data_IF_276108093426
#
_entry.id   IF_276108093426
#
_cell.length_a   1.000
_cell.length_b   1.000
_cell.length_c   1.000
_cell.angle_alpha   90.00
_cell.angle_beta   90.00
_cell.angle_gamma   90.00
#
_symmetry.space_group_name_H-M   'P 1'
#
loop_
_entity.id
_entity.type
_entity.pdbx_description
1 polymer ?
2 water ?
#
# COMPACT_ATOMS: atom_id res chain seq x y z
N UNK A 5 44.48 -18.49 53.80
CA UNK A 5 44.22 -19.97 53.81
C UNK A 5 42.77 -20.28 53.42
N UNK A 6 41.84 -19.58 54.06
CA UNK A 6 40.42 -19.66 53.70
C UNK A 6 40.20 -19.21 52.25
N UNK A 7 40.79 -18.06 51.91
CA UNK A 7 40.77 -17.53 50.54
C UNK A 7 41.61 -18.33 49.56
N UNK A 8 42.72 -18.90 50.06
CA UNK A 8 43.58 -19.75 49.22
C UNK A 8 42.80 -20.99 48.80
N UNK A 9 42.07 -21.57 49.74
CA UNK A 9 41.19 -22.70 49.46
C UNK A 9 40.10 -22.34 48.47
N UNK A 10 39.48 -21.19 48.69
CA UNK A 10 38.41 -20.70 47.84
C UNK A 10 38.90 -20.56 46.40
N UNK A 11 40.06 -19.92 46.24
CA UNK A 11 40.71 -19.78 44.93
C UNK A 11 40.88 -21.14 44.25
N UNK A 12 41.33 -22.12 45.02
CA UNK A 12 41.54 -23.46 44.50
C UNK A 12 40.23 -24.09 44.00
N UNK A 13 39.18 -24.00 44.82
CA UNK A 13 37.86 -24.55 44.45
C UNK A 13 37.32 -23.89 43.18
N UNK A 14 37.53 -22.58 43.05
CA UNK A 14 37.08 -21.84 41.88
C UNK A 14 37.78 -22.27 40.59
N UNK A 15 39.08 -22.55 40.67
CA UNK A 15 39.81 -23.11 39.51
C UNK A 15 39.18 -24.44 39.07
N UNK A 16 38.83 -25.27 40.05
CA UNK A 16 38.29 -26.60 39.81
C UNK A 16 36.83 -26.62 39.35
N UNK A 17 35.99 -25.82 40.02
CA UNK A 17 34.53 -25.88 39.85
C UNK A 17 33.99 -24.65 39.11
N UNK A 18 33.64 -24.82 37.84
CA UNK A 18 33.17 -23.71 37.01
C UNK A 18 31.76 -23.27 37.42
N UNK A 19 30.94 -24.19 37.90
CA UNK A 19 29.59 -23.86 38.42
C UNK A 19 29.65 -22.97 39.65
N UNK A 20 30.68 -23.17 40.47
CA UNK A 20 30.90 -22.34 41.64
C UNK A 20 31.35 -20.95 41.21
N UNK A 21 32.29 -20.90 40.27
CA UNK A 21 32.79 -19.64 39.70
C UNK A 21 31.64 -18.83 39.13
N UNK A 22 30.80 -19.47 38.33
CA UNK A 22 29.63 -18.83 37.73
C UNK A 22 28.68 -18.32 38.80
N UNK A 23 28.32 -19.20 39.74
CA UNK A 23 27.38 -18.83 40.81
C UNK A 23 27.90 -17.65 41.64
N UNK A 24 29.16 -17.71 42.02
CA UNK A 24 29.76 -16.64 42.83
C UNK A 24 29.84 -15.30 42.09
N UNK A 25 30.17 -15.34 40.81
CA UNK A 25 30.22 -14.13 39.99
C UNK A 25 28.83 -13.51 39.90
N UNK A 26 27.82 -14.34 39.73
CA UNK A 26 26.44 -13.87 39.62
C UNK A 26 25.96 -13.19 40.90
N UNK A 27 26.55 -13.57 42.04
CA UNK A 27 26.30 -12.92 43.32
C UNK A 27 27.05 -11.61 43.48
N UNK A 28 28.35 -11.65 43.24
CA UNK A 28 29.20 -10.50 43.51
C UNK A 28 29.28 -9.51 42.38
N UNK A 29 29.34 -9.98 41.12
CA UNK A 29 29.62 -9.08 40.00
C UNK A 29 28.62 -7.92 39.86
N UNK A 30 27.31 -8.21 39.90
CA UNK A 30 26.33 -7.11 39.83
C UNK A 30 26.62 -6.00 40.86
N UNK A 31 27.06 -6.37 42.06
CA UNK A 31 27.37 -5.40 43.13
C UNK A 31 28.60 -4.54 42.81
N UNK A 32 29.62 -5.16 42.23
CA UNK A 32 30.84 -4.45 41.82
C UNK A 32 30.49 -3.39 40.75
N UNK A 33 29.62 -3.77 39.82
CA UNK A 33 29.15 -2.85 38.78
C UNK A 33 28.26 -1.72 39.33
N UNK A 34 27.57 -1.97 40.44
CA UNK A 34 26.77 -0.92 41.09
C UNK A 34 27.59 0.28 41.56
N UNK A 35 28.85 0.02 41.88
CA UNK A 35 29.78 1.13 42.16
C UNK A 35 29.68 2.31 41.19
N UNK A 36 29.47 3.50 41.72
CA UNK A 36 29.10 4.65 40.89
C UNK A 36 30.24 5.20 40.01
N UNK A 37 31.46 5.20 40.55
CA UNK A 37 32.64 5.62 39.78
C UNK A 37 32.90 4.65 38.63
N UNK A 38 32.75 3.36 38.91
CA UNK A 38 32.95 2.33 37.90
C UNK A 38 31.86 2.43 36.84
N UNK A 39 30.62 2.56 37.29
CA UNK A 39 29.45 2.68 36.42
C UNK A 39 29.61 3.83 35.44
N UNK A 40 30.06 4.98 35.95
CA UNK A 40 30.30 6.18 35.13
C UNK A 40 31.41 5.94 34.10
N UNK A 41 32.50 5.31 34.53
CA UNK A 41 33.60 4.99 33.59
C UNK A 41 33.11 4.08 32.46
N UNK A 42 32.37 3.04 32.82
CA UNK A 42 31.82 2.09 31.83
C UNK A 42 30.86 2.80 30.87
N UNK A 43 29.97 3.64 31.40
CA UNK A 43 29.02 4.38 30.56
C UNK A 43 29.74 5.33 29.61
N UNK A 44 30.74 6.05 30.10
CA UNK A 44 31.54 6.96 29.26
C UNK A 44 32.19 6.22 28.10
N UNK A 45 32.74 5.04 28.40
CA UNK A 45 33.38 4.23 27.38
C UNK A 45 32.38 3.74 26.32
N UNK A 46 31.22 3.25 26.76
CA UNK A 46 30.16 2.72 25.88
C UNK A 46 29.40 3.81 25.13
N UNK A 47 29.40 5.00 25.69
CA UNK A 47 28.58 6.08 25.14
C UNK A 47 28.98 6.50 23.72
N UNK A 48 30.24 6.30 23.35
CA UNK A 48 30.67 6.62 21.99
C UNK A 48 29.89 5.83 20.94
N UNK A 49 29.48 4.61 21.30
CA UNK A 49 28.77 3.68 20.41
C UNK A 49 27.27 3.44 20.73
N UNK A 51 23.44 3.09 21.29
CA UNK A 51 22.16 3.56 20.84
C UNK A 51 21.24 3.30 22.01
N UNK A 52 20.50 4.32 22.36
CA UNK A 52 19.67 4.30 23.55
C UNK A 52 18.26 3.90 23.20
N UNK A 53 17.49 3.59 24.24
CA UNK A 53 16.06 3.31 24.10
C UNK A 53 15.34 4.49 23.48
N UNK A 54 15.78 5.71 23.81
CA UNK A 54 15.23 6.91 23.22
C UNK A 54 15.49 6.98 21.71
N UNK A 55 16.68 6.55 21.28
CA UNK A 55 17.02 6.57 19.85
C UNK A 55 16.16 5.61 19.06
N UNK A 56 15.88 4.44 19.65
CA UNK A 56 15.04 3.43 19.01
C UNK A 56 13.60 3.90 18.95
N UNK A 57 13.15 4.51 20.04
CA UNK A 57 11.80 5.07 20.11
C UNK A 57 11.60 6.19 19.08
N UNK A 58 12.62 7.01 18.89
CA UNK A 58 12.57 8.08 17.87
C UNK A 58 12.47 7.50 16.47
N UNK A 59 13.17 6.40 16.20
CA UNK A 59 13.06 5.75 14.89
C UNK A 59 11.68 5.11 14.71
N UNK A 60 11.18 4.50 15.79
CA UNK A 60 9.85 3.90 15.78
C UNK A 60 8.81 4.97 15.43
N UNK A 61 8.90 6.10 16.12
CA UNK A 61 7.97 7.22 15.92
C UNK A 61 8.04 7.74 14.48
N UNK A 62 9.26 7.93 13.97
CA UNK A 62 9.45 8.41 12.60
C UNK A 62 8.94 7.42 11.55
N UNK A 63 9.17 6.12 11.79
CA UNK A 63 8.69 5.07 10.90
C UNK A 63 7.16 5.05 10.84
N UNK A 64 6.54 5.06 12.00
CA UNK A 64 5.09 5.10 12.11
C UNK A 64 4.52 6.29 11.33
N UNK A 65 5.13 7.46 11.49
CA UNK A 65 4.71 8.65 10.77
C UNK A 65 4.91 8.55 9.26
N UNK A 66 6.04 7.98 8.84
CA UNK A 66 6.33 7.79 7.41
C UNK A 66 5.33 6.84 6.77
N UNK A 67 4.97 5.77 7.48
CA UNK A 67 3.97 4.84 7.00
C UNK A 67 2.58 5.50 6.92
N UNK A 68 2.21 6.27 7.95
CA UNK A 68 0.93 7.00 7.96
C UNK A 68 0.83 8.02 6.82
N UNK A 69 1.93 8.74 6.58
CA UNK A 69 2.03 9.65 5.45
C UNK A 69 1.77 8.92 4.12
N UNK A 70 2.36 7.75 3.92
CA UNK A 70 2.17 6.99 2.70
C UNK A 70 0.74 6.46 2.57
N UNK A 71 0.18 5.97 3.67
CA UNK A 71 -1.20 5.52 3.67
C UNK A 71 -2.12 6.67 3.21
N UNK A 72 -1.87 7.86 3.73
CA UNK A 72 -2.69 9.02 3.45
C UNK A 72 -2.53 9.47 2.00
N UNK A 73 -1.30 9.53 1.54
CA UNK A 73 -1.00 9.89 0.15
C UNK A 73 -1.65 8.89 -0.82
N UNK A 74 -1.51 7.60 -0.51
CA UNK A 74 -2.11 6.53 -1.31
C UNK A 74 -3.63 6.68 -1.41
N UNK A 75 -4.27 6.98 -0.28
CA UNK A 75 -5.71 7.18 -0.25
C UNK A 75 -6.11 8.36 -1.13
N UNK A 76 -5.31 9.41 -1.12
CA UNK A 76 -5.57 10.58 -1.96
C UNK A 76 -5.35 10.30 -3.44
N UNK A 77 -4.31 9.54 -3.77
CA UNK A 77 -4.00 9.19 -5.16
C UNK A 77 -5.09 8.32 -5.77
N UNK A 78 -5.57 7.36 -4.99
CA UNK A 78 -6.69 6.51 -5.44
C UNK A 78 -7.95 7.34 -5.64
N UNK A 79 -8.21 8.28 -4.72
CA UNK A 79 -9.38 9.13 -4.80
C UNK A 79 -9.32 10.05 -6.03
N UNK A 80 -8.14 10.59 -6.32
CA UNK A 80 -7.97 11.42 -7.51
C UNK A 80 -8.27 10.65 -8.80
N UNK A 81 -7.87 9.38 -8.85
CA UNK A 81 -8.15 8.55 -10.03
C UNK A 81 -9.63 8.23 -10.13
N UNK A 82 -10.28 8.01 -8.99
CA UNK A 82 -11.72 7.76 -8.96
C UNK A 82 -12.46 8.97 -9.53
N UNK A 83 -12.09 10.17 -9.09
CA UNK A 83 -12.68 11.42 -9.61
C UNK A 83 -12.44 11.60 -11.09
N UNK A 84 -11.20 11.42 -11.51
CA UNK A 84 -10.84 11.59 -12.93
C UNK A 84 -11.64 10.61 -13.79
N UNK A 85 -11.77 9.38 -13.32
CA UNK A 85 -12.51 8.35 -14.05
C UNK A 85 -14.00 8.68 -14.13
N UNK A 86 -14.57 9.13 -13.02
CA UNK A 86 -15.97 9.53 -12.99
C UNK A 86 -16.23 10.67 -13.99
N UNK A 87 -15.29 11.60 -14.04
CA UNK A 87 -15.37 12.73 -14.97
C UNK A 87 -15.32 12.29 -16.43
N UNK A 88 -14.43 11.37 -16.76
CA UNK A 88 -14.29 10.88 -18.13
C UNK A 88 -15.55 10.14 -18.56
N UNK A 89 -16.12 9.38 -17.64
CA UNK A 89 -17.35 8.65 -17.89
C UNK A 89 -18.54 9.61 -18.07
N UNK A 90 -18.59 10.66 -17.28
CA UNK A 90 -19.63 11.68 -17.43
C UNK A 90 -19.54 12.39 -18.80
N UNK A 91 -18.32 12.66 -19.24
CA UNK A 91 -18.09 13.29 -20.54
C UNK A 91 -18.56 12.40 -21.69
N UNK A 92 -18.30 11.10 -21.57
CA UNK A 92 -18.75 10.15 -22.58
C UNK A 92 -20.28 10.03 -22.57
N UNK A 93 -20.89 10.11 -21.39
CA UNK A 93 -22.34 10.13 -21.26
C UNK A 93 -22.96 11.35 -21.94
N UNK A 94 -22.31 12.50 -21.81
CA UNK A 94 -22.75 13.72 -22.49
C UNK A 94 -22.62 13.62 -24.03
N UNK A 95 -21.60 12.91 -24.50
CA UNK A 95 -21.44 12.66 -25.95
C UNK A 95 -22.57 11.78 -26.49
N UNK A 96 -22.89 10.73 -25.76
CA UNK A 96 -24.00 9.84 -26.10
C UNK A 96 -25.31 10.62 -26.21
N UNK A 97 -25.57 11.48 -25.23
CA UNK A 97 -26.74 12.35 -25.26
C UNK A 97 -26.73 13.27 -26.47
N UNK A 98 -25.56 13.86 -26.76
CA UNK A 98 -25.42 14.74 -27.92
C UNK A 98 -25.75 14.00 -29.24
N UNK A 99 -25.28 12.76 -29.35
CA UNK A 99 -25.57 11.94 -30.53
C UNK A 99 -27.04 11.59 -30.63
N UNK A 100 -27.66 11.25 -29.51
CA UNK A 100 -29.09 10.95 -29.47
C UNK A 100 -29.89 12.14 -30.00
N UNK A 101 -29.55 13.33 -29.53
CA UNK A 101 -30.24 14.55 -29.93
C UNK A 101 -30.05 14.83 -31.41
N UNK A 102 -28.80 14.80 -31.87
CA UNK A 102 -28.49 15.04 -33.27
C UNK A 102 -29.17 14.02 -34.17
N UNK A 103 -29.19 12.76 -33.74
CA UNK A 103 -29.86 11.68 -34.47
C UNK A 103 -31.35 11.96 -34.59
N UNK A 104 -31.96 12.42 -33.50
CA UNK A 104 -33.38 12.72 -33.48
C UNK A 104 -33.70 13.87 -34.45
N UNK A 105 -32.93 14.95 -34.34
CA UNK A 105 -33.13 16.12 -35.20
C UNK A 105 -32.97 15.77 -36.68
N UNK A 106 -31.95 14.99 -36.99
CA UNK A 106 -31.71 14.55 -38.35
C UNK A 106 -32.82 13.68 -38.92
N UNK A 108 -36.01 13.83 -37.94
CA UNK A 108 -37.12 14.75 -38.16
C UNK A 108 -36.95 15.55 -39.44
N UNK A 109 -35.70 15.91 -39.71
CA UNK A 109 -35.32 16.60 -40.93
C UNK A 109 -35.60 15.73 -42.16
N UNK A 110 -35.16 14.48 -42.10
CA UNK A 110 -35.35 13.53 -43.19
C UNK A 110 -36.85 13.27 -43.43
N UNK A 111 -37.61 13.10 -42.35
CA UNK A 111 -39.05 12.88 -42.45
C UNK A 111 -39.72 14.02 -43.23
N UNK A 112 -39.39 15.25 -42.87
CA UNK A 112 -39.96 16.43 -43.51
C UNK A 112 -39.54 16.55 -44.99
N UNK A 113 -38.26 16.31 -45.26
CA UNK A 113 -37.74 16.37 -46.63
C UNK A 113 -38.41 15.36 -47.56
N UNK A 114 -38.64 14.15 -47.05
CA UNK A 114 -39.26 13.10 -47.86
C UNK A 114 -40.75 13.32 -48.04
N UNK A 115 -41.42 13.81 -46.99
CA UNK A 115 -42.83 14.21 -47.09
C UNK A 115 -43.03 15.23 -48.22
N UNK A 116 -42.20 16.27 -48.23
CA UNK A 116 -42.32 17.33 -49.23
C UNK A 116 -41.91 16.86 -50.63
N UNK A 117 -40.94 15.95 -50.70
CA UNK A 117 -40.52 15.35 -51.97
C UNK A 117 -41.66 14.55 -52.59
N UNK A 118 -42.34 13.75 -51.76
CA UNK A 118 -43.51 12.98 -52.20
C UNK A 118 -44.62 13.92 -52.65
N UNK A 119 -44.88 14.95 -51.86
CA UNK A 119 -45.92 15.93 -52.19
C UNK A 119 -45.64 16.66 -53.50
N UNK A 120 -44.37 17.00 -53.73
CA UNK A 120 -43.97 17.65 -54.98
C UNK A 120 -44.25 16.75 -56.20
N UNK A 121 -43.94 15.46 -56.06
CA UNK A 121 -44.20 14.48 -57.12
C UNK A 121 -45.70 14.28 -57.37
N UNK A 122 -46.50 14.32 -56.29
CA UNK A 122 -47.95 14.16 -56.40
C UNK A 122 -48.56 15.31 -57.21
N UNK A 123 -48.15 16.54 -56.91
CA UNK A 123 -48.61 17.71 -57.64
C UNK A 123 -48.18 17.61 -59.11
N UNK A 124 -46.97 17.10 -59.32
CA UNK A 124 -46.42 16.92 -60.66
C UNK A 124 -47.26 15.93 -61.47
N UNK A 125 -47.64 14.82 -60.86
CA UNK A 125 -48.49 13.81 -61.50
C UNK A 125 -49.91 14.31 -61.73
N UNK A 126 -50.49 14.97 -60.74
CA UNK A 126 -51.85 15.51 -60.86
C UNK A 126 -51.94 16.51 -62.01
N UNK A 127 -50.94 17.38 -62.10
CA UNK A 127 -50.82 18.33 -63.21
C UNK A 127 -50.70 17.59 -64.57
N UNK A 128 -49.90 16.54 -64.61
CA UNK A 128 -49.73 15.73 -65.82
C UNK A 128 -51.02 15.02 -66.23
N UNK A 129 -51.74 14.48 -65.26
CA UNK A 129 -53.04 13.84 -65.50
C UNK A 129 -54.01 14.84 -66.09
N UNK A 130 -54.14 15.98 -65.41
CA UNK A 130 -55.06 17.03 -65.83
C UNK A 130 -54.88 17.44 -67.31
N UNK A 131 -53.68 17.26 -67.86
CA UNK A 131 -53.47 17.39 -69.31
C UNK A 131 -54.38 16.42 -70.08
N UNK B 5 32.43 -27.24 49.03
CA UNK B 5 31.73 -27.21 50.37
C UNK B 5 31.96 -25.89 51.08
N UNK B 6 33.22 -25.46 51.15
CA UNK B 6 33.56 -24.14 51.68
C UNK B 6 32.90 -23.03 50.85
N UNK B 7 33.05 -23.13 49.53
CA UNK B 7 32.41 -22.22 48.59
C UNK B 7 30.90 -22.37 48.51
N UNK B 8 30.43 -23.59 48.70
CA UNK B 8 28.98 -23.86 48.72
C UNK B 8 28.32 -23.17 49.90
N UNK B 9 28.97 -23.26 51.05
CA UNK B 9 28.54 -22.53 52.25
C UNK B 9 28.56 -21.02 52.03
N UNK B 10 29.65 -20.53 51.44
CA UNK B 10 29.81 -19.11 51.15
C UNK B 10 28.68 -18.59 50.28
N UNK B 11 28.40 -19.33 49.20
CA UNK B 11 27.29 -19.01 48.30
C UNK B 11 25.97 -18.88 49.06
N UNK B 12 25.74 -19.82 49.97
CA UNK B 12 24.53 -19.82 50.80
C UNK B 12 24.42 -18.56 51.66
N UNK B 13 25.51 -18.23 52.35
CA UNK B 13 25.55 -17.02 53.19
C UNK B 13 25.30 -15.74 52.38
N UNK B 14 25.87 -15.69 51.17
CA UNK B 14 25.70 -14.54 50.28
C UNK B 14 24.26 -14.35 49.82
N UNK B 15 23.56 -15.45 49.53
CA UNK B 15 22.12 -15.38 49.21
C UNK B 15 21.34 -14.76 50.37
N UNK B 16 21.68 -15.16 51.59
CA UNK B 16 20.97 -14.73 52.79
C UNK B 16 21.34 -13.30 53.22
N UNK B 17 22.62 -12.97 53.20
CA UNK B 17 23.14 -11.72 53.79
C UNK B 17 23.58 -10.72 52.71
N UNK B 18 22.78 -9.69 52.48
CA UNK B 18 23.07 -8.69 51.46
C UNK B 18 24.23 -7.78 51.86
N UNK B 19 24.38 -7.52 53.16
CA UNK B 19 25.51 -6.74 53.68
C UNK B 19 26.85 -7.44 53.43
N UNK B 20 26.85 -8.77 53.48
CA UNK B 20 28.03 -9.56 53.18
C UNK B 20 28.36 -9.48 51.69
N UNK B 21 27.33 -9.64 50.86
CA UNK B 21 27.45 -9.55 49.41
C UNK B 21 28.05 -8.19 49.01
N UNK B 22 27.49 -7.13 49.58
CA UNK B 22 27.96 -5.77 49.35
C UNK B 22 29.42 -5.59 49.81
N UNK B 23 29.70 -5.99 51.04
CA UNK B 23 31.04 -5.85 51.61
C UNK B 23 32.10 -6.59 50.78
N UNK B 24 31.81 -7.83 50.41
CA UNK B 24 32.75 -8.62 49.60
C UNK B 24 32.99 -8.02 48.21
N UNK B 25 31.93 -7.50 47.58
CA UNK B 25 32.07 -6.83 46.30
C UNK B 25 32.97 -5.58 46.40
N UNK B 26 32.78 -4.82 47.48
CA UNK B 26 33.56 -3.61 47.71
C UNK B 26 35.05 -3.87 47.93
N UNK B 27 35.38 -5.07 48.38
CA UNK B 27 36.76 -5.49 48.49
C UNK B 27 37.41 -5.71 47.10
N UNK B 28 36.59 -6.02 46.10
CA UNK B 28 37.05 -6.23 44.72
C UNK B 28 37.06 -4.97 43.84
N UNK B 29 36.15 -4.05 44.13
CA UNK B 29 35.95 -2.87 43.27
C UNK B 29 37.25 -2.08 43.03
N UNK B 30 38.04 -1.81 44.09
CA UNK B 30 39.28 -1.05 43.89
C UNK B 30 40.16 -1.65 42.77
N UNK B 31 40.25 -2.97 42.71
CA UNK B 31 41.08 -3.62 41.70
C UNK B 31 40.52 -3.47 40.29
N UNK B 32 39.19 -3.55 40.16
CA UNK B 32 38.54 -3.39 38.88
C UNK B 32 38.81 -1.97 38.33
N UNK B 33 38.76 -0.98 39.21
CA UNK B 33 39.09 0.40 38.85
C UNK B 33 40.57 0.61 38.50
N UNK B 34 41.43 -0.16 39.12
CA UNK B 34 42.88 -0.09 38.95
C UNK B 34 43.41 -0.83 37.73
N UNK B 35 42.64 -1.74 37.15
CA UNK B 35 43.18 -2.72 36.22
C UNK B 35 42.41 -2.55 34.94
N UNK B 36 43.08 -1.93 33.97
CA UNK B 36 42.45 -1.58 32.71
C UNK B 36 42.03 -2.81 31.92
N UNK B 37 42.68 -3.95 32.13
CA UNK B 37 42.31 -5.22 31.46
C UNK B 37 41.02 -5.88 31.98
N UNK B 38 40.73 -5.74 33.27
CA UNK B 38 39.40 -6.13 33.78
C UNK B 38 38.32 -5.22 33.17
N UNK B 39 38.61 -3.93 33.15
CA UNK B 39 37.73 -2.94 32.52
C UNK B 39 37.48 -3.25 31.04
N UNK B 40 38.53 -3.65 30.33
CA UNK B 40 38.39 -4.05 28.93
C UNK B 40 37.55 -5.30 28.76
N UNK B 41 37.74 -6.30 29.62
CA UNK B 41 36.96 -7.52 29.56
C UNK B 41 35.48 -7.19 29.75
N UNK B 42 35.17 -6.36 30.74
CA UNK B 42 33.79 -5.94 30.98
C UNK B 42 33.21 -5.21 29.77
N UNK B 43 33.97 -4.27 29.21
CA UNK B 43 33.50 -3.50 28.05
C UNK B 43 33.26 -4.40 26.83
N UNK B 44 34.17 -5.34 26.58
CA UNK B 44 34.03 -6.31 25.48
C UNK B 44 32.76 -7.12 25.63
N UNK B 45 32.50 -7.56 26.85
CA UNK B 45 31.32 -8.38 27.14
C UNK B 45 30.04 -7.58 26.92
N UNK B 46 30.00 -6.36 27.43
CA UNK B 46 28.80 -5.53 27.34
C UNK B 46 28.53 -5.16 25.89
N UNK B 47 29.60 -4.99 25.10
CA UNK B 47 29.43 -4.61 23.70
C UNK B 47 28.80 -5.72 22.88
N UNK B 48 28.97 -6.97 23.33
CA UNK B 48 28.35 -8.10 22.64
C UNK B 48 26.83 -7.99 22.62
N UNK B 49 26.25 -7.34 23.62
CA UNK B 49 24.79 -7.18 23.71
C UNK B 49 24.26 -5.80 23.34
N UNK B 51 23.08 -2.32 21.78
CA UNK B 51 22.74 -1.70 20.51
C UNK B 51 23.64 -0.51 20.27
N UNK B 52 24.13 -0.38 19.04
CA UNK B 52 24.99 0.72 18.64
C UNK B 52 24.35 1.65 17.64
N UNK B 53 25.00 2.82 17.46
CA UNK B 53 24.60 3.78 16.45
C UNK B 53 24.63 3.17 15.05
N UNK B 54 25.59 2.28 14.81
CA UNK B 54 25.66 1.55 13.54
C UNK B 54 24.44 0.66 13.31
N UNK B 55 23.99 0.00 14.37
CA UNK B 55 22.87 -0.92 14.27
C UNK B 55 21.61 -0.17 13.94
N UNK B 56 21.43 0.98 14.58
CA UNK B 56 20.23 1.77 14.40
C UNK B 56 20.26 2.39 13.01
N UNK B 57 21.44 2.84 12.57
CA UNK B 57 21.61 3.42 11.23
C UNK B 57 21.27 2.40 10.13
N UNK B 58 21.69 1.14 10.33
CA UNK B 58 21.40 0.09 9.36
C UNK B 58 19.90 -0.16 9.28
N UNK B 59 19.21 -0.11 10.41
CA UNK B 59 17.77 -0.31 10.41
C UNK B 59 17.07 0.89 9.77
N UNK B 60 17.56 2.09 10.06
CA UNK B 60 17.02 3.32 9.49
C UNK B 60 17.10 3.24 7.98
N UNK B 61 18.28 2.88 7.47
CA UNK B 61 18.53 2.78 6.03
C UNK B 61 17.60 1.74 5.39
N UNK B 62 17.49 0.57 6.01
CA UNK B 62 16.62 -0.50 5.50
C UNK B 62 15.15 -0.11 5.49
N UNK B 63 14.71 0.54 6.57
CA UNK B 63 13.33 0.98 6.70
C UNK B 63 12.98 2.00 5.61
N UNK B 64 13.84 3.00 5.46
CA UNK B 64 13.66 4.01 4.44
C UNK B 64 13.52 3.38 3.06
N UNK B 65 14.38 2.41 2.75
CA UNK B 65 14.30 1.70 1.48
C UNK B 65 13.02 0.87 1.32
N UNK B 66 12.60 0.21 2.39
CA UNK B 66 11.39 -0.62 2.36
C UNK B 66 10.14 0.23 2.12
N UNK B 67 10.10 1.39 2.77
CA UNK B 67 9.00 2.34 2.57
C UNK B 67 9.02 2.91 1.16
N UNK B 68 10.21 3.27 0.67
CA UNK B 68 10.35 3.79 -0.69
C UNK B 68 9.92 2.78 -1.73
N UNK B 69 10.29 1.52 -1.54
CA UNK B 69 9.83 0.46 -2.40
C UNK B 69 8.31 0.40 -2.49
N UNK B 70 7.64 0.50 -1.33
CA UNK B 70 6.18 0.45 -1.33
C UNK B 70 5.57 1.68 -1.98
N UNK B 71 6.13 2.85 -1.71
CA UNK B 71 5.66 4.07 -2.37
C UNK B 71 5.73 3.91 -3.87
N UNK B 72 6.86 3.37 -4.35
CA UNK B 72 7.11 3.23 -5.77
C UNK B 72 6.17 2.20 -6.40
N UNK B 73 6.02 1.06 -5.74
CA UNK B 73 5.12 0.02 -6.21
C UNK B 73 3.67 0.55 -6.27
N UNK B 74 3.25 1.24 -5.23
CA UNK B 74 1.92 1.83 -5.15
C UNK B 74 1.68 2.81 -6.30
N UNK B 75 2.65 3.67 -6.56
CA UNK B 75 2.58 4.62 -7.66
C UNK B 75 2.42 3.88 -9.00
N UNK B 76 3.15 2.79 -9.18
CA UNK B 76 3.07 2.00 -10.41
C UNK B 76 1.73 1.29 -10.56
N UNK B 77 1.21 0.76 -9.45
CA UNK B 77 -0.06 0.04 -9.47
C UNK B 77 -1.22 0.98 -9.80
N UNK B 78 -1.19 2.18 -9.22
CA UNK B 78 -2.19 3.21 -9.53
C UNK B 78 -2.08 3.63 -10.99
N UNK B 79 -0.85 3.79 -11.47
CA UNK B 79 -0.60 4.20 -12.86
C UNK B 79 -1.11 3.14 -13.84
N UNK B 80 -0.87 1.87 -13.54
CA UNK B 80 -1.36 0.78 -14.38
C UNK B 80 -2.89 0.81 -14.51
N UNK B 81 -3.58 1.09 -13.40
CA UNK B 81 -5.03 1.19 -13.44
C UNK B 81 -5.49 2.42 -14.22
N UNK B 82 -4.77 3.52 -14.09
CA UNK B 82 -5.07 4.74 -14.84
C UNK B 82 -4.97 4.47 -16.35
N UNK B 83 -3.90 3.81 -16.76
CA UNK B 83 -3.71 3.44 -18.17
C UNK B 83 -4.79 2.48 -18.69
N UNK B 84 -5.09 1.44 -17.91
CA UNK B 84 -6.14 0.48 -18.29
C UNK B 84 -7.50 1.17 -18.42
N UNK B 85 -7.80 2.08 -17.49
CA UNK B 85 -9.05 2.83 -17.52
C UNK B 85 -9.10 3.78 -18.71
N UNK B 86 -8.01 4.48 -18.98
CA UNK B 86 -7.92 5.39 -20.12
C UNK B 86 -8.16 4.64 -21.42
N UNK B 87 -7.59 3.44 -21.51
CA UNK B 87 -7.74 2.59 -22.68
C UNK B 87 -9.20 2.13 -22.89
N UNK B 88 -9.89 1.76 -21.80
CA UNK B 88 -11.29 1.34 -21.89
C UNK B 88 -12.18 2.52 -22.31
N UNK B 89 -11.89 3.69 -21.79
CA UNK B 89 -12.62 4.91 -22.14
C UNK B 89 -12.39 5.31 -23.60
N UNK B 90 -11.16 5.16 -24.08
CA UNK B 90 -10.87 5.43 -25.48
C UNK B 90 -11.62 4.48 -26.41
N UNK B 91 -11.72 3.21 -26.02
CA UNK B 91 -12.44 2.22 -26.81
C UNK B 91 -13.93 2.56 -26.87
N UNK B 92 -14.49 3.01 -25.75
CA UNK B 92 -15.89 3.42 -25.72
C UNK B 92 -16.12 4.69 -26.57
N UNK B 93 -15.16 5.60 -26.56
CA UNK B 93 -15.21 6.80 -27.41
C UNK B 93 -15.19 6.43 -28.90
N UNK B 94 -14.39 5.43 -29.25
CA UNK B 94 -14.36 4.93 -30.63
C UNK B 94 -15.68 4.26 -31.03
N UNK B 95 -16.35 3.60 -30.09
CA UNK B 95 -17.66 2.99 -30.33
C UNK B 95 -18.71 4.06 -30.62
N UNK B 96 -18.71 5.13 -29.83
CA UNK B 96 -19.60 6.26 -30.03
C UNK B 96 -19.42 6.86 -31.43
N UNK B 97 -18.17 7.06 -31.81
CA UNK B 97 -17.83 7.57 -33.15
C UNK B 97 -18.32 6.61 -34.24
N UNK B 98 -18.11 5.30 -34.02
CA UNK B 98 -18.57 4.28 -34.96
C UNK B 98 -20.09 4.33 -35.14
N UNK B 99 -20.81 4.51 -34.03
CA UNK B 99 -22.28 4.61 -34.07
C UNK B 99 -22.73 5.87 -34.83
N UNK B 100 -22.07 6.98 -34.60
CA UNK B 100 -22.36 8.23 -35.29
C UNK B 100 -22.24 8.05 -36.80
N UNK B 101 -21.14 7.43 -37.22
CA UNK B 101 -20.87 7.18 -38.63
C UNK B 101 -21.89 6.22 -39.25
N UNK B 102 -22.14 5.10 -38.57
CA UNK B 102 -23.09 4.11 -39.04
C UNK B 102 -24.51 4.70 -39.12
N UNK B 103 -24.87 5.52 -38.14
CA UNK B 103 -26.16 6.22 -38.13
C UNK B 103 -26.30 7.14 -39.34
N UNK B 104 -25.23 7.87 -39.64
CA UNK B 104 -25.22 8.79 -40.77
C UNK B 104 -25.38 8.03 -42.10
N UNK B 105 -24.59 6.98 -42.28
CA UNK B 105 -24.64 6.17 -43.48
C UNK B 105 -26.01 5.53 -43.68
N UNK B 106 -26.58 4.99 -42.60
CA UNK B 106 -27.90 4.37 -42.66
C UNK B 106 -29.01 5.36 -43.01
N UNK B 108 -28.55 8.10 -44.89
CA UNK B 108 -28.33 8.38 -46.30
C UNK B 108 -28.86 7.24 -47.17
N UNK B 109 -28.71 6.02 -46.68
CA UNK B 109 -29.22 4.82 -47.34
C UNK B 109 -30.75 4.86 -47.40
N UNK B 110 -31.38 5.16 -46.27
CA UNK B 110 -32.84 5.27 -46.18
C UNK B 110 -33.37 6.37 -47.11
N UNK B 111 -32.71 7.53 -47.11
CA UNK B 111 -33.10 8.63 -47.99
C UNK B 111 -33.14 8.19 -49.45
N UNK B 112 -32.08 7.52 -49.88
CA UNK B 112 -31.97 7.06 -51.26
C UNK B 112 -33.01 5.98 -51.59
N UNK B 113 -33.20 5.03 -50.68
CA UNK B 113 -34.20 3.96 -50.87
C UNK B 113 -35.61 4.48 -51.02
N UNK B 114 -35.97 5.48 -50.22
CA UNK B 114 -37.31 6.05 -50.26
C UNK B 114 -37.52 6.94 -51.49
N UNK B 115 -36.49 7.70 -51.86
CA UNK B 115 -36.52 8.48 -53.10
C UNK B 115 -36.81 7.58 -54.30
N UNK B 116 -36.09 6.47 -54.40
CA UNK B 116 -36.26 5.55 -55.53
C UNK B 116 -37.59 4.79 -55.47
N UNK B 117 -38.06 4.50 -54.26
CA UNK B 117 -39.37 3.87 -54.08
C UNK B 117 -40.49 4.78 -54.58
N UNK B 118 -40.41 6.06 -54.22
CA UNK B 118 -41.38 7.05 -54.68
C UNK B 118 -41.31 7.18 -56.20
N UNK B 119 -40.09 7.27 -56.73
CA UNK B 119 -39.88 7.40 -58.18
C UNK B 119 -40.44 6.19 -58.93
N UNK B 120 -40.25 5.00 -58.38
CA UNK B 120 -40.79 3.78 -59.00
C UNK B 120 -42.31 3.82 -59.09
N UNK B 121 -42.95 4.29 -58.02
CA UNK B 121 -44.41 4.43 -57.97
C UNK B 121 -44.92 5.49 -58.96
N UNK B 122 -44.16 6.57 -59.11
CA UNK B 122 -44.51 7.63 -60.05
C UNK B 122 -44.52 7.13 -61.49
N UNK B 123 -43.48 6.39 -61.86
CA UNK B 123 -43.39 5.78 -63.19
C UNK B 123 -44.54 4.79 -63.39
N UNK B 124 -44.87 4.06 -62.34
CA UNK B 124 -45.95 3.08 -62.36
C UNK B 124 -47.29 3.76 -62.64
N UNK B 125 -47.54 4.87 -61.97
CA UNK B 125 -48.77 5.64 -62.15
C UNK B 125 -48.83 6.30 -63.53
N UNK B 126 -47.72 6.91 -63.95
CA UNK B 126 -47.65 7.55 -65.26
C UNK B 126 -47.94 6.56 -66.39
N UNK B 127 -47.35 5.38 -66.28
CA UNK B 127 -47.61 4.28 -67.22
C UNK B 127 -49.09 3.87 -67.20
N UNK B 128 -49.68 3.78 -66.01
CA UNK B 128 -51.10 3.45 -65.85
C UNK B 128 -52.02 4.50 -66.46
N UNK B 129 -51.70 5.77 -66.24
CA UNK B 129 -52.45 6.89 -66.82
C UNK B 129 -52.39 6.80 -68.34
N UNK B 130 -51.18 6.68 -68.87
CA UNK B 130 -50.95 6.63 -70.31
C UNK B 130 -51.67 5.47 -70.98
N UNK B 131 -51.69 4.32 -70.30
CA UNK B 131 -52.31 3.13 -70.86
C UNK B 131 -53.82 3.29 -70.97
N UNK B 132 -54.42 3.92 -69.96
CA UNK B 132 -55.84 4.20 -69.97
C UNK B 132 -56.18 5.10 -71.16
N UNK B 133 -55.33 6.10 -71.39
CA UNK B 133 -55.49 7.02 -72.51
C UNK B 133 -54.77 6.49 -73.74
N UNK C 6 32.10 -17.96 57.75
CA UNK C 6 32.95 -18.28 56.55
C UNK C 6 33.21 -17.05 55.70
N UNK C 7 32.15 -16.33 55.37
CA UNK C 7 32.24 -15.06 54.65
C UNK C 7 32.84 -13.94 55.47
N UNK C 8 32.60 -13.97 56.79
CA UNK C 8 33.17 -12.99 57.71
C UNK C 8 34.70 -13.12 57.73
N UNK C 9 35.16 -14.36 57.79
CA UNK C 9 36.59 -14.66 57.69
C UNK C 9 37.17 -14.22 56.34
N UNK C 10 36.45 -14.52 55.26
CA UNK C 10 36.87 -14.16 53.91
C UNK C 10 37.05 -12.65 53.78
N UNK C 11 36.06 -11.91 54.25
CA UNK C 11 36.13 -10.46 54.25
C UNK C 11 37.36 -9.95 54.98
N UNK C 12 37.67 -10.57 56.13
CA UNK C 12 38.85 -10.20 56.92
C UNK C 12 40.13 -10.42 56.14
N UNK C 13 40.26 -11.59 55.52
CA UNK C 13 41.45 -11.93 54.74
C UNK C 13 41.62 -10.96 53.57
N UNK C 14 40.52 -10.57 52.93
CA UNK C 14 40.56 -9.64 51.80
C UNK C 14 41.05 -8.25 52.21
N UNK C 15 40.64 -7.78 53.40
CA UNK C 15 41.15 -6.51 53.94
C UNK C 15 42.67 -6.57 54.12
N UNK C 16 43.15 -7.70 54.61
CA UNK C 16 44.58 -7.90 54.90
C UNK C 16 45.43 -8.14 53.66
N UNK C 17 44.95 -8.99 52.75
CA UNK C 17 45.76 -9.52 51.64
C UNK C 17 45.32 -8.94 50.29
N UNK C 18 46.12 -8.03 49.75
CA UNK C 18 45.81 -7.37 48.47
C UNK C 18 45.94 -8.33 47.29
N UNK C 19 46.90 -9.26 47.39
CA UNK C 19 47.08 -10.27 46.35
C UNK C 19 45.86 -11.18 46.22
N UNK C 20 45.20 -11.43 47.34
CA UNK C 20 43.98 -12.24 47.36
C UNK C 20 42.83 -11.47 46.73
N UNK C 21 42.68 -10.20 47.10
CA UNK C 21 41.64 -9.34 46.50
C UNK C 21 41.82 -9.27 44.98
N UNK C 22 43.06 -9.05 44.54
CA UNK C 22 43.39 -9.00 43.12
C UNK C 22 43.09 -10.33 42.42
N UNK C 23 43.59 -11.43 42.99
CA UNK C 23 43.39 -12.76 42.42
C UNK C 23 41.90 -13.11 42.31
N UNK C 24 41.13 -12.82 43.37
CA UNK C 24 39.70 -13.09 43.38
C UNK C 24 38.94 -12.28 42.31
N UNK C 25 39.31 -11.01 42.17
CA UNK C 25 38.69 -10.17 41.14
C UNK C 25 39.00 -10.70 39.73
N UNK C 26 40.23 -11.15 39.52
CA UNK C 26 40.64 -11.72 38.24
C UNK C 26 39.94 -13.05 37.91
N UNK C 27 39.48 -13.77 38.94
CA UNK C 27 38.66 -14.98 38.75
C UNK C 27 37.23 -14.68 38.37
N UNK C 28 36.63 -13.74 39.08
CA UNK C 28 35.21 -13.47 38.93
C UNK C 28 34.85 -12.56 37.74
N UNK C 29 35.63 -11.53 37.44
CA UNK C 29 35.26 -10.58 36.36
C UNK C 29 35.01 -11.24 34.99
N UNK C 30 35.92 -12.14 34.53
CA UNK C 30 35.74 -12.83 33.24
C UNK C 30 34.48 -13.65 33.06
N UNK C 31 33.85 -14.02 34.16
CA UNK C 31 32.50 -14.60 34.06
C UNK C 31 31.52 -13.77 33.21
N UNK C 32 31.73 -12.45 33.14
CA UNK C 32 30.82 -11.58 32.35
C UNK C 32 30.88 -11.94 30.87
N UNK C 33 32.08 -12.25 30.35
CA UNK C 33 32.24 -12.68 28.97
C UNK C 33 31.62 -14.05 28.68
N UNK C 34 31.63 -14.93 29.69
CA UNK C 34 31.14 -16.31 29.55
C UNK C 34 29.64 -16.47 29.82
N UNK C 35 28.99 -15.45 30.40
CA UNK C 35 27.64 -15.61 30.96
C UNK C 35 26.79 -14.51 30.38
N UNK C 36 26.00 -14.90 29.38
CA UNK C 36 25.20 -13.97 28.61
C UNK C 36 24.11 -13.34 29.45
N UNK C 37 23.51 -14.13 30.34
CA UNK C 37 22.44 -13.63 31.19
C UNK C 37 23.00 -12.61 32.18
N UNK C 38 24.20 -12.85 32.70
CA UNK C 38 24.83 -11.93 33.65
C UNK C 38 25.19 -10.63 32.93
N UNK C 39 25.83 -10.76 31.78
CA UNK C 39 26.26 -9.64 30.93
C UNK C 39 25.09 -8.70 30.60
N UNK C 40 23.96 -9.30 30.22
CA UNK C 40 22.74 -8.55 29.93
C UNK C 40 22.16 -7.86 31.16
N UNK C 41 22.14 -8.55 32.29
CA UNK C 41 21.68 -7.95 33.54
C UNK C 41 22.52 -6.72 33.89
N UNK C 42 23.84 -6.87 33.80
CA UNK C 42 24.74 -5.76 34.12
C UNK C 42 24.47 -4.56 33.21
N UNK C 43 24.36 -4.82 31.91
CA UNK C 43 24.12 -3.75 30.95
C UNK C 43 22.81 -3.03 31.20
N UNK C 44 21.75 -3.79 31.43
CA UNK C 44 20.45 -3.15 31.65
C UNK C 44 20.43 -2.34 32.98
N UNK C 45 21.19 -2.79 34.01
CA UNK C 45 21.32 -2.06 35.28
C UNK C 45 22.12 -0.77 35.20
N UNK C 46 23.10 -0.74 34.32
CA UNK C 46 23.88 0.50 34.13
C UNK C 46 23.06 1.79 33.93
N UNK C 47 21.93 1.71 33.23
CA UNK C 47 21.15 2.89 32.89
C UNK C 47 19.78 2.48 32.34
N UNK C 48 18.79 3.35 32.49
CA UNK C 48 17.49 3.22 31.82
C UNK C 48 17.57 3.43 30.29
N UNK C 49 18.64 4.07 29.82
CA UNK C 49 18.78 4.45 28.41
C UNK C 49 19.31 3.27 27.57
N UNK C 51 19.97 0.00 25.51
CA UNK C 51 19.18 -0.76 24.55
C UNK C 51 20.01 -1.93 24.05
N UNK C 52 19.37 -3.06 23.77
CA UNK C 52 20.04 -4.24 23.27
C UNK C 52 19.86 -4.46 21.77
N UNK C 53 20.64 -5.36 21.21
CA UNK C 53 20.47 -5.77 19.81
C UNK C 53 19.09 -6.41 19.58
N UNK C 54 18.56 -7.08 20.60
CA UNK C 54 17.19 -7.61 20.54
C UNK C 54 16.13 -6.51 20.40
N UNK C 55 16.36 -5.37 21.04
CA UNK C 55 15.44 -4.22 20.93
C UNK C 55 15.32 -3.68 19.48
N UNK C 56 16.45 -3.62 18.79
CA UNK C 56 16.48 -3.22 17.36
C UNK C 56 15.79 -4.25 16.44
N UNK C 57 16.04 -5.52 16.71
CA UNK C 57 15.42 -6.62 15.96
C UNK C 57 13.90 -6.60 16.14
N UNK C 58 13.44 -6.29 17.35
CA UNK C 58 12.00 -6.21 17.60
C UNK C 58 11.36 -5.06 16.80
N UNK C 59 12.06 -3.94 16.69
CA UNK C 59 11.55 -2.84 15.88
C UNK C 59 11.56 -3.19 14.39
N UNK C 60 12.62 -3.87 13.95
CA UNK C 60 12.72 -4.35 12.58
C UNK C 60 11.54 -5.25 12.23
N UNK C 61 11.27 -6.20 13.10
CA UNK C 61 10.17 -7.15 12.92
C UNK C 61 8.81 -6.43 12.85
N UNK C 62 8.59 -5.49 13.77
CA UNK C 62 7.34 -4.71 13.80
C UNK C 62 7.16 -3.83 12.56
N UNK C 63 8.26 -3.22 12.12
CA UNK C 63 8.24 -2.36 10.92
C UNK C 63 7.88 -3.17 9.67
N UNK C 64 8.55 -4.32 9.53
CA UNK C 64 8.28 -5.21 8.41
C UNK C 64 6.79 -5.58 8.34
N UNK C 65 6.22 -5.91 9.48
CA UNK C 65 4.79 -6.23 9.54
C UNK C 65 3.89 -5.04 9.21
N UNK C 66 4.25 -3.86 9.71
CA UNK C 66 3.46 -2.65 9.47
C UNK C 66 3.46 -2.27 7.99
N UNK C 67 4.61 -2.43 7.35
CA UNK C 67 4.70 -2.20 5.91
C UNK C 67 3.89 -3.24 5.12
N UNK C 68 3.98 -4.50 5.51
CA UNK C 68 3.21 -5.56 4.84
C UNK C 68 1.69 -5.35 4.96
N UNK C 69 1.25 -4.94 6.15
CA UNK C 69 -0.16 -4.58 6.36
C UNK C 69 -0.63 -3.50 5.38
N UNK C 70 0.18 -2.47 5.20
CA UNK C 70 -0.16 -1.38 4.28
C UNK C 70 -0.13 -1.86 2.82
N UNK C 71 0.88 -2.64 2.45
CA UNK C 71 0.95 -3.19 1.09
C UNK C 71 -0.32 -3.96 0.77
N UNK C 72 -0.76 -4.77 1.72
CA UNK C 72 -1.90 -5.66 1.51
C UNK C 72 -3.22 -4.86 1.44
N UNK C 73 -3.38 -3.90 2.33
CA UNK C 73 -4.53 -2.98 2.28
C UNK C 73 -4.58 -2.19 0.96
N UNK C 74 -3.42 -1.65 0.57
CA UNK C 74 -3.31 -0.88 -0.68
C UNK C 74 -3.70 -1.71 -1.90
N UNK C 75 -3.24 -2.96 -1.93
CA UNK C 75 -3.58 -3.86 -3.01
C UNK C 75 -5.11 -4.07 -3.08
N UNK C 76 -5.74 -4.20 -1.92
CA UNK C 76 -7.19 -4.39 -1.85
C UNK C 76 -7.97 -3.14 -2.28
N UNK C 77 -7.47 -1.98 -1.87
CA UNK C 77 -8.11 -0.71 -2.21
C UNK C 77 -8.03 -0.43 -3.71
N UNK C 78 -6.89 -0.73 -4.31
CA UNK C 78 -6.73 -0.59 -5.76
C UNK C 78 -7.66 -1.57 -6.50
N UNK C 79 -7.74 -2.81 -6.01
CA UNK C 79 -8.59 -3.83 -6.62
C UNK C 79 -10.07 -3.41 -6.54
N UNK C 80 -10.49 -2.86 -5.41
CA UNK C 80 -11.87 -2.38 -5.28
C UNK C 80 -12.20 -1.28 -6.31
N UNK C 81 -11.26 -0.38 -6.54
CA UNK C 81 -11.44 0.69 -7.52
C UNK C 81 -11.47 0.12 -8.94
N UNK C 82 -10.65 -0.89 -9.20
CA UNK C 82 -10.66 -1.55 -10.50
C UNK C 82 -12.02 -2.16 -10.78
N UNK C 83 -12.58 -2.87 -9.80
CA UNK C 83 -13.93 -3.44 -9.93
C UNK C 83 -15.01 -2.39 -10.14
N UNK C 84 -14.98 -1.34 -9.33
CA UNK C 84 -15.95 -0.26 -9.45
C UNK C 84 -15.86 0.42 -10.80
N UNK C 85 -14.63 0.62 -11.29
CA UNK C 85 -14.41 1.24 -12.58
C UNK C 85 -14.91 0.36 -13.71
N UNK C 86 -14.64 -0.95 -13.63
CA UNK C 86 -15.11 -1.90 -14.61
C UNK C 86 -16.63 -1.87 -14.71
N UNK C 87 -17.27 -1.77 -13.56
CA UNK C 87 -18.72 -1.68 -13.47
C UNK C 87 -19.29 -0.41 -14.12
N UNK C 88 -18.64 0.72 -13.87
CA UNK C 88 -19.09 2.00 -14.43
C UNK C 88 -18.92 2.00 -15.95
N UNK C 89 -17.83 1.42 -16.42
CA UNK C 89 -17.57 1.28 -17.85
C UNK C 89 -18.58 0.35 -18.52
N UNK C 90 -18.94 -0.74 -17.84
CA UNK C 90 -19.96 -1.63 -18.35
C UNK C 90 -21.33 -0.92 -18.48
N UNK C 91 -21.66 -0.08 -17.50
CA UNK C 91 -22.91 0.70 -17.54
C UNK C 91 -22.92 1.67 -18.74
N UNK C 92 -21.79 2.30 -19.01
CA UNK C 92 -21.67 3.17 -20.19
C UNK C 92 -21.82 2.41 -21.47
N UNK C 93 -21.21 1.22 -21.50
CA UNK C 93 -21.30 0.35 -22.67
C UNK C 93 -22.75 -0.05 -22.93
N UNK C 94 -23.51 -0.30 -21.87
CA UNK C 94 -24.93 -0.60 -21.99
C UNK C 94 -25.75 0.59 -22.51
N UNK C 95 -25.36 1.81 -22.14
CA UNK C 95 -26.01 3.02 -22.66
C UNK C 95 -25.79 3.20 -24.17
N UNK C 96 -24.56 2.98 -24.61
CA UNK C 96 -24.20 3.02 -26.04
C UNK C 96 -25.02 1.99 -26.83
N UNK C 97 -25.11 0.77 -26.29
CA UNK C 97 -25.92 -0.28 -26.90
C UNK C 97 -27.39 0.12 -26.95
N UNK C 98 -27.89 0.70 -25.87
CA UNK C 98 -29.28 1.16 -25.81
C UNK C 98 -29.57 2.20 -26.90
N UNK C 99 -28.63 3.12 -27.11
CA UNK C 99 -28.78 4.14 -28.16
C UNK C 99 -28.76 3.53 -29.56
N UNK C 100 -27.86 2.59 -29.77
CA UNK C 100 -27.78 1.88 -31.05
C UNK C 100 -29.11 1.22 -31.38
N UNK C 101 -29.68 0.54 -30.39
CA UNK C 101 -30.94 -0.17 -30.56
C UNK C 101 -32.10 0.79 -30.83
N UNK C 102 -32.21 1.83 -30.00
CA UNK C 102 -33.26 2.82 -30.15
C UNK C 102 -33.16 3.53 -31.50
N UNK C 103 -31.93 3.82 -31.92
CA UNK C 103 -31.69 4.42 -33.24
C UNK C 103 -32.16 3.50 -34.37
N UNK C 104 -31.86 2.21 -34.24
CA UNK C 104 -32.27 1.22 -35.23
C UNK C 104 -33.80 1.12 -35.32
N UNK C 105 -34.44 1.00 -34.17
CA UNK C 105 -35.91 0.88 -34.10
C UNK C 105 -36.60 2.10 -34.67
N UNK C 106 -36.10 3.28 -34.32
CA UNK C 106 -36.64 4.53 -34.83
C UNK C 106 -36.52 4.67 -36.35
N UNK C 108 -36.38 2.10 -38.49
CA UNK C 108 -37.34 1.13 -39.01
C UNK C 108 -38.76 1.69 -38.96
N UNK C 109 -39.05 2.42 -37.88
CA UNK C 109 -40.33 3.07 -37.70
C UNK C 109 -40.56 4.13 -38.78
N UNK C 110 -39.55 4.97 -39.00
CA UNK C 110 -39.61 6.01 -40.03
C UNK C 110 -39.76 5.41 -41.43
N UNK C 111 -39.00 4.35 -41.72
CA UNK C 111 -39.10 3.67 -43.00
C UNK C 111 -40.53 3.20 -43.28
N UNK C 112 -41.14 2.57 -42.29
CA UNK C 112 -42.52 2.07 -42.42
C UNK C 112 -43.54 3.21 -42.57
N UNK C 113 -43.39 4.26 -41.76
CA UNK C 113 -44.28 5.42 -41.83
C UNK C 113 -44.26 6.11 -43.19
N UNK C 114 -43.08 6.25 -43.77
CA UNK C 114 -42.93 6.91 -45.06
C UNK C 114 -43.40 6.02 -46.21
N UNK C 115 -43.13 4.73 -46.11
CA UNK C 115 -43.66 3.80 -47.09
C UNK C 115 -45.19 3.86 -47.15
N UNK C 116 -45.84 3.84 -45.99
CA UNK C 116 -47.31 3.86 -45.94
C UNK C 116 -47.86 5.22 -46.37
N UNK C 117 -47.13 6.28 -46.06
CA UNK C 117 -47.51 7.63 -46.51
C UNK C 117 -47.51 7.72 -48.03
N UNK C 118 -46.45 7.17 -48.64
CA UNK C 118 -46.35 7.14 -50.10
C UNK C 118 -47.47 6.28 -50.68
N UNK C 119 -47.70 5.11 -50.09
CA UNK C 119 -48.74 4.19 -50.55
C UNK C 119 -50.13 4.82 -50.45
N UNK C 120 -50.38 5.57 -49.39
CA UNK C 120 -51.66 6.28 -49.21
C UNK C 120 -51.89 7.30 -50.32
N UNK C 121 -50.84 8.04 -50.66
CA UNK C 121 -50.90 9.03 -51.74
C UNK C 121 -51.11 8.37 -53.11
N UNK C 122 -50.49 7.20 -53.31
CA UNK C 122 -50.64 6.46 -54.58
C UNK C 122 -52.09 6.03 -54.79
N UNK C 123 -52.69 5.47 -53.74
CA UNK C 123 -54.11 5.07 -53.80
C UNK C 123 -54.99 6.29 -54.05
N UNK C 124 -54.63 7.40 -53.43
CA UNK C 124 -55.36 8.66 -53.58
C UNK C 124 -55.34 9.14 -55.03
N UNK C 125 -54.17 9.09 -55.65
CA UNK C 125 -54.01 9.48 -57.05
C UNK C 125 -54.70 8.51 -58.01
N UNK C 126 -54.55 7.21 -57.77
CA UNK C 126 -55.17 6.20 -58.62
C UNK C 126 -56.70 6.35 -58.61
N UNK C 127 -57.26 6.58 -57.42
CA UNK C 127 -58.69 6.87 -57.27
C UNK C 127 -59.09 8.14 -58.03
N UNK C 128 -58.26 9.18 -57.94
CA UNK C 128 -58.52 10.44 -58.65
C UNK C 128 -58.47 10.28 -60.17
N UNK C 129 -57.49 9.52 -60.65
CA UNK C 129 -57.37 9.19 -62.08
C UNK C 129 -58.62 8.47 -62.55
N UNK C 130 -58.97 7.40 -61.84
CA UNK C 130 -60.12 6.57 -62.18
C UNK C 130 -61.43 7.35 -62.21
N UNK C 131 -61.59 8.29 -61.26
CA UNK C 131 -62.80 9.10 -61.14
C UNK C 131 -62.94 10.00 -62.38
N UNK C 132 -61.82 10.55 -62.84
CA UNK C 132 -61.76 11.33 -64.06
C UNK C 132 -62.11 10.48 -65.29
N UNK C 133 -61.43 9.33 -65.46
CA UNK C 133 -61.68 8.44 -66.60
C UNK C 133 -62.47 7.21 -66.17
#
# INVERSE_FOLDING_TARGET
>A
GAXGSNGRQLLEELRKDEELRRALAEELIPEVLRNRELRRAILLALSREXATKEDIEALRKATKEDIEDLREATKEDIEALRKATKEDIEALREDIEALRKATKENXEKLEAELKSYVDARVIELKSYIDTRLDSINER
>B
GAXGSNGRQLLEELRKDEELRRALAEELIPEVLRNRELRRAILLALSREXATKEDIEALRKATKEDIEDLREATKEDIEALRKATKEDIEALREDIEALRKATKENXEKLEAELKSYVDARVIELKSYIDTRLDSINER
>C
GAXGSNGRQLLEELRKDEELRRALAEELIPEVLRNRELRRAILLALSREXATKEDIEALRKATKEDIEDLREATKEDIEALRKATKEDIEALREDIEALRKATKENXEKLEAELKSYVDARVIELKSYIDTRLDSINER
#
